data_IF_357419756853
#
_entry.id   IF_357419756853
#
_cell.length_a   1.000
_cell.length_b   1.000
_cell.length_c   1.000
_cell.angle_alpha   90.00
_cell.angle_beta   90.00
_cell.angle_gamma   90.00
#
_symmetry.space_group_name_H-M   'P 1'
#
loop_
_entity.id
_entity.type
_entity.pdbx_description
1 polymer ?
#
# COMPACT_ATOMS: atom_id res chain seq x y z
N UNK A 1 -2.21 11.35 6.98
CA UNK A 1 -2.21 10.99 5.68
C UNK A 1 -1.88 9.20 5.83
N UNK A 2 -2.71 8.95 5.61
CA UNK A 2 -2.67 6.90 5.53
C UNK A 2 -2.16 6.57 3.87
N UNK A 3 -1.02 5.88 3.94
CA UNK A 3 -0.77 4.97 2.34
C UNK A 3 -1.19 3.43 2.65
N UNK A 4 -1.80 2.94 1.72
CA UNK A 4 -1.81 1.51 1.69
C UNK A 4 -1.74 1.15 0.34
N UNK A 5 -0.63 0.27 0.67
CA UNK A 5 -0.22 -0.48 -0.68
C UNK A 5 -0.79 -2.11 -0.48
N UNK A 6 -1.20 -2.43 -1.92
CA UNK A 6 -2.36 -3.97 -1.96
C UNK A 6 -1.22 -4.71 -2.98
N UNK A 7 -0.94 -5.55 -2.38
CA UNK A 7 0.42 -6.80 -3.03
C UNK A 7 -0.29 -8.15 -2.99
N UNK A 8 0.34 -8.42 -4.33
CA UNK A 8 -0.30 -9.96 -4.15
C UNK A 8 0.46 -10.49 -3.14
N UNK A 9 -0.61 -12.06 -2.55
CA UNK A 9 0.19 -12.43 -1.23
C UNK A 9 0.56 -13.88 -1.84
N UNK A 10 1.64 -14.14 -2.62
CA UNK A 10 2.04 -15.30 -3.09
C UNK A 10 3.58 -15.40 -2.63
N UNK A 11 4.35 -16.86 -3.16
CA UNK A 11 5.74 -16.87 -2.59
C UNK A 11 6.72 -16.45 -3.45
N UNK A 12 5.64 -15.71 -5.08
CA UNK A 12 6.94 -15.39 -5.75
C UNK A 12 8.32 -14.20 -5.40
N UNK A 13 9.42 -14.54 -5.49
CA UNK A 13 10.36 -13.73 -4.85
C UNK A 13 10.40 -12.48 -5.34
N UNK A 14 9.90 -11.91 -5.77
CA UNK A 14 9.65 -10.19 -6.56
C UNK A 14 8.50 -9.44 -5.78
N UNK A 15 7.78 -10.31 -5.68
CA UNK A 15 6.52 -9.84 -4.15
C UNK A 15 7.14 -9.52 -2.34
N UNK A 16 7.92 -10.60 -2.55
CA UNK A 16 8.44 -10.83 -1.02
C UNK A 16 9.57 -9.50 -1.33
N UNK A 17 10.57 -9.34 -2.37
CA UNK A 17 11.37 -8.27 -2.10
C UNK A 17 10.56 -6.84 -2.07
N UNK A 18 9.80 -7.34 -2.98
CA UNK A 18 8.92 -5.65 -3.01
C UNK A 18 8.65 -4.97 -1.53
N UNK A 19 8.16 -6.19 -0.83
CA UNK A 19 6.92 -5.72 0.58
C UNK A 19 8.08 -5.32 1.35
N UNK A 20 9.55 -6.32 1.34
CA UNK A 20 10.85 -6.01 2.16
C UNK A 20 10.97 -4.39 1.91
N UNK A 21 11.33 -4.07 0.83
CA UNK A 21 11.53 -2.68 0.30
C UNK A 21 10.93 -1.74 0.34
N UNK A 22 10.04 -1.76 0.56
CA UNK A 22 8.46 -0.46 1.11
C UNK A 22 8.56 -0.75 2.93
N UNK A 23 8.51 -2.10 3.46
CA UNK A 23 8.34 -2.15 4.74
C UNK A 23 9.96 -1.60 5.30
N UNK A 24 11.13 -1.31 4.78
CA UNK A 24 12.04 -0.67 5.26
C UNK A 24 12.08 1.18 4.42
N UNK A 25 11.12 1.12 3.33
CA UNK A 25 11.29 2.82 3.26
C UNK A 25 10.10 3.56 4.20
N UNK A 26 9.38 2.81 4.60
CA UNK A 26 8.36 3.31 5.76
C UNK A 26 8.71 3.13 6.66
N UNK A 27 9.54 2.25 7.22
CA UNK A 27 10.20 2.38 8.57
C UNK A 27 10.82 3.55 8.68
N UNK A 28 11.96 3.53 7.79
CA UNK A 28 13.21 4.67 7.80
C UNK A 28 12.42 6.19 7.97
N UNK A 29 11.04 6.37 6.56
CA UNK A 29 10.88 7.57 6.52
C UNK A 29 9.94 7.70 7.41
N UNK A 30 9.18 6.93 7.93
CA UNK A 30 7.66 7.27 8.77
C UNK A 30 8.04 6.88 10.15
N UNK A 31 8.83 5.74 11.00
CA UNK A 31 9.26 5.54 11.77
C UNK A 31 8.85 3.88 12.28
N UNK A 32 7.58 3.59 11.46
CA UNK A 32 7.16 2.14 11.30
C UNK A 32 6.20 2.01 10.28
N UNK A 33 5.82 0.43 10.06
CA UNK A 33 4.20 0.54 8.89
C UNK A 33 3.94 -0.81 9.55
N UNK A 34 2.73 -1.19 8.93
CA UNK A 34 1.69 -2.43 9.13
C UNK A 34 1.31 -3.36 8.27
N UNK A 35 2.01 -4.64 8.48
CA UNK A 35 0.97 -5.52 7.61
C UNK A 35 0.10 -6.69 7.87
N UNK A 36 -1.13 -6.70 6.90
CA UNK A 36 -1.92 -7.26 7.02
C UNK A 36 -1.20 -8.50 6.23
N UNK A 37 -1.42 -9.51 6.61
CA UNK A 37 -1.35 -11.10 5.45
C UNK A 37 -2.77 -11.55 5.41
N UNK A 38 -2.60 -12.78 4.31
CA UNK A 38 -3.69 -13.35 4.32
C UNK A 38 -5.16 -12.70 3.87
N UNK A 39 -5.43 -11.90 3.38
CA UNK A 39 -6.93 -10.86 3.14
C UNK A 39 -6.94 -11.97 1.74
N UNK A 40 -8.38 -12.09 1.61
CA UNK A 40 -8.91 -12.48 0.48
C UNK A 40 -9.62 -11.57 0.12
N UNK A 41 -9.74 -11.35 -1.22
CA UNK A 41 -10.65 -10.41 -2.07
C UNK A 41 -11.41 -11.66 -3.35
N UNK A 42 -12.24 -10.50 -3.77
CA UNK A 42 -12.96 -11.85 -4.99
C UNK A 42 -13.33 -10.10 -5.66
N UNK A 43 -13.12 -10.72 -6.91
CA UNK A 43 -13.50 -9.90 -7.98
C UNK A 43 -14.34 -10.79 -9.31
N UNK A 44 -15.60 -10.33 -10.11
CA UNK A 44 -15.68 -10.77 -11.20
C UNK A 44 -14.68 -10.51 -12.34
N UNK A 45 -14.41 -11.96 -13.31
CA UNK A 45 -13.81 -11.57 -14.48
C UNK A 45 -14.55 -10.97 -15.34
N UNK A 46 -14.38 -10.12 -16.18
CA UNK A 46 -15.10 -9.79 -17.19
C UNK A 46 -14.98 -10.96 -18.44
N UNK A 47 -13.98 -11.58 -18.74
CA UNK A 47 -14.04 -12.30 -19.76
C UNK A 47 -14.99 -13.32 -19.82
N UNK A 48 -14.93 -14.29 -18.39
CA UNK A 48 -15.59 -15.23 -18.64
C UNK A 48 -16.70 -15.30 -17.49
N UNK A 49 -16.94 -14.09 -16.84
CA UNK A 49 -18.12 -13.71 -16.18
C UNK A 49 -18.62 -15.07 -14.56
N UNK A 50 -16.91 -15.50 -14.43
CA UNK A 50 -16.47 -16.22 -13.00
C UNK A 50 -15.64 -15.37 -12.26
N UNK A 51 -16.35 -15.49 -11.05
CA UNK A 51 -15.63 -15.28 -9.18
C UNK A 51 -14.11 -15.48 -9.99
N UNK A 52 -13.63 -14.62 -9.32
CA UNK A 52 -11.95 -14.90 -9.43
C UNK A 52 -11.41 -14.57 -7.59
N UNK A 53 -11.35 -15.44 -6.60
CA UNK A 53 -10.56 -15.55 -5.39
C UNK A 53 -9.06 -15.26 -5.95
N UNK A 54 -8.86 -14.19 -4.87
CA UNK A 54 -7.09 -13.39 -5.09
C UNK A 54 -7.06 -13.17 -3.15
N UNK A 55 -5.65 -13.76 -3.14
CA UNK A 55 -5.01 -13.31 -2.12
C UNK A 55 -3.96 -12.40 -2.09
N UNK A 56 -4.94 -11.32 -1.08
CA UNK A 56 -3.67 -10.00 -0.90
C UNK A 56 -3.06 -9.68 0.59
N UNK A 57 -1.95 -8.74 0.46
CA UNK A 57 -1.51 -8.26 1.69
C UNK A 57 -1.25 -6.46 1.58
N UNK A 58 -1.93 -6.13 2.46
CA UNK A 58 -2.03 -4.63 2.72
C UNK A 58 -0.71 -4.26 3.46
N UNK A 59 -0.02 -3.56 3.07
CA UNK A 59 0.68 -2.66 3.85
C UNK A 59 0.37 -1.19 4.12
N UNK A 60 0.74 -0.45 5.45
CA UNK A 60 -0.07 0.75 5.13
C UNK A 60 1.06 1.36 6.31
N UNK A 61 1.12 2.58 6.25
CA UNK A 61 1.48 3.48 6.89
C UNK A 61 0.83 4.80 7.51
N UNK A 62 0.80 5.19 8.88
CA UNK A 62 0.26 6.37 8.73
C UNK A 62 1.20 7.56 9.01
N UNK A 63 1.06 8.64 8.17
CA UNK A 63 2.07 9.47 8.25
C UNK A 63 1.65 10.91 8.68
N UNK A 64 2.17 11.90 8.89
CA UNK A 64 2.11 13.11 9.65
C UNK A 64 2.10 14.25 8.82
N UNK A 65 2.16 13.47 7.05
CA UNK A 65 2.06 14.20 6.19
C UNK A 65 0.23 15.26 5.86
N UNK A 66 0.36 16.25 5.60
CA UNK A 66 -0.91 16.93 5.15
C UNK A 66 -0.70 17.10 3.77
N UNK A 67 -1.68 16.42 2.49
CA UNK A 67 -1.67 16.81 1.41
C UNK A 67 -1.87 18.35 1.05
N UNK A 68 -3.00 19.05 1.63
CA UNK A 68 -3.42 20.20 1.38
C UNK A 68 -1.79 20.75 1.63
N UNK A 69 -0.90 21.00 2.80
CA UNK A 69 0.17 21.73 2.89
C UNK A 69 1.50 21.03 2.03
N UNK A 70 1.28 19.82 1.58
CA UNK A 70 2.77 19.08 1.01
C UNK A 70 2.24 18.69 -0.47
N UNK A 71 1.53 19.18 -1.01
CA UNK A 71 0.90 18.48 -2.11
C UNK A 71 1.38 18.12 -3.31
N UNK A 72 2.63 19.09 -3.92
CA UNK A 72 3.78 18.60 -4.38
C UNK A 72 4.76 17.23 -4.01
N UNK A 73 4.71 17.09 -2.80
CA UNK A 73 5.49 16.47 -2.33
C UNK A 73 5.18 14.95 -1.95
N UNK A 74 3.96 15.38 -1.88
CA UNK A 74 3.05 14.02 -1.57
C UNK A 74 3.09 13.35 -2.71
N UNK A 75 3.00 13.69 -4.27
CA UNK A 75 2.76 13.25 -5.51
C UNK A 75 3.88 12.95 -6.12
N UNK A 76 5.15 13.45 -5.55
CA UNK A 76 6.08 13.30 -6.36
C UNK A 76 6.61 11.25 -5.42
N UNK A 77 6.41 12.06 -4.39
CA UNK A 77 6.94 10.15 -2.99
C UNK A 77 5.77 9.28 -3.46
N UNK A 78 4.69 9.44 -3.84
CA UNK A 78 3.51 8.67 -4.53
C UNK A 78 4.06 8.07 -5.71
N UNK A 79 4.49 8.94 -6.67
CA UNK A 79 4.76 8.78 -7.86
C UNK A 79 6.02 7.80 -7.54
N UNK A 80 7.55 8.06 -6.88
CA UNK A 80 8.15 7.51 -6.53
C UNK A 80 7.78 5.49 -6.14
N UNK A 81 6.70 5.68 -5.38
CA UNK A 81 6.75 4.40 -4.96
C UNK A 81 5.77 3.95 -6.07
N UNK A 82 5.17 3.76 -6.89
CA UNK A 82 4.56 3.57 -8.01
C UNK A 82 5.59 3.36 -8.77
N UNK A 83 6.02 4.04 -9.33
CA UNK A 83 7.52 3.22 -10.09
C UNK A 83 8.11 2.61 -9.48
N UNK A 84 8.46 2.10 -8.65
CA UNK A 84 9.31 1.47 -8.04
C UNK A 84 8.61 -0.21 -8.02
N UNK A 85 7.17 -0.40 -7.81
CA UNK A 85 6.37 -1.03 -8.01
C UNK A 85 6.41 -1.46 -9.17
N UNK A 86 6.07 -0.87 -10.05
CA UNK A 86 5.41 -1.16 -11.68
C UNK A 86 6.87 -1.94 -11.88
N UNK A 87 8.30 -0.80 -11.99
CA UNK A 87 9.71 -2.01 -12.37
C UNK A 87 9.92 -3.19 -11.93
N UNK A 88 9.45 -3.30 -10.59
CA UNK A 88 10.07 -4.37 -9.85
C UNK A 88 9.21 -5.85 -10.62
N UNK A 89 7.70 -5.45 -11.03
CA UNK A 89 6.95 -6.43 -11.41
C UNK A 89 6.49 -6.32 -12.41
N UNK A 90 6.48 -5.64 -13.28
CA UNK A 90 6.42 -5.40 -14.78
C UNK A 90 5.04 -5.55 -14.60
N UNK A 91 4.04 -4.56 -13.89
CA UNK A 91 2.75 -5.51 -13.89
C UNK A 91 2.29 -4.11 -13.42
N UNK A 92 0.83 -3.73 -13.50
CA UNK A 92 -0.01 -3.17 -13.42
C UNK A 92 -1.02 -3.17 -12.22
N UNK A 93 -0.54 -4.23 -11.49
CA UNK A 93 -1.81 -4.98 -10.57
C UNK A 93 -1.47 -4.17 -9.17
N UNK A 94 -1.04 -3.20 -9.50
CA UNK A 94 -0.62 -2.49 -7.69
C UNK A 94 -1.60 -1.34 -7.42
N UNK A 95 -2.55 -1.58 -6.09
CA UNK A 95 -3.17 -0.34 -6.09
C UNK A 95 -2.42 -0.15 -4.85
N UNK A 96 -2.46 1.24 -5.12
CA UNK A 96 -2.18 2.49 -4.03
C UNK A 96 -3.16 3.37 -2.97
N UNK A 97 -3.55 3.50 -2.17
CA UNK A 97 -4.68 4.07 -1.90
C UNK A 97 -3.90 5.10 -0.89
N UNK A 98 -4.62 6.32 -0.86
CA UNK A 98 -4.13 7.50 0.10
C UNK A 98 -5.43 8.00 0.40
N UNK A 99 -5.92 8.17 1.93
CA UNK A 99 -6.83 8.95 2.84
C UNK A 99 -6.22 9.49 3.92
N UNK A 100 -7.31 10.57 4.59
CA UNK A 100 -7.18 11.13 5.55
C UNK A 100 -7.76 9.98 6.50
N UNK A 101 -6.89 9.99 7.73
CA UNK A 101 -6.97 9.39 9.42
C UNK A 101 -7.41 10.23 10.14
N UNK A 102 -8.22 10.05 10.83
CA UNK A 102 -8.46 10.53 12.02
C UNK A 102 -8.06 9.94 13.08
N UNK A 103 -7.21 10.08 14.35
CA UNK A 103 -6.81 8.94 15.47
C UNK A 103 -7.51 9.47 16.46
N UNK A 104 -8.20 8.57 17.36
CA UNK A 104 -9.23 8.78 18.30
C UNK A 104 -8.06 8.86 19.77
N UNK A 105 -8.43 10.30 20.14
CA UNK A 105 -7.24 11.02 21.76
C UNK A 105 -8.29 10.41 22.71
N UNK A 106 -7.91 9.78 23.59
CA UNK A 106 -8.75 9.55 24.86
C UNK A 106 -8.78 11.03 25.25
N UNK A 107 -9.74 11.14 26.25
CA UNK A 107 -9.94 12.57 27.03
C UNK A 107 -9.29 12.81 27.77
N UNK A 108 -8.57 14.04 28.27
CA UNK A 108 -7.56 14.12 29.29
C UNK A 108 -8.99 14.54 30.39
N UNK A 109 -8.50 13.82 31.90
CA UNK A 109 -9.07 13.44 32.78
C UNK A 109 -8.32 14.09 33.53
#
# INVERSE_FOLDING_TARGET
MRIEIFLPDNTHPAYKALLATFQEEFTTTFGGCTVISHVEGQYRSEENQQTITDRIQILFVDTNLQPALHQQAVEQYLHQIYETAYEALEEEAILISVYAVSHVTPPAF
#
